data_IF_573541048074
#
_entry.id   IF_573541048074
#
_cell.length_a   1.000
_cell.length_b   1.000
_cell.length_c   1.000
_cell.angle_alpha   90.00
_cell.angle_beta   90.00
_cell.angle_gamma   90.00
#
_symmetry.space_group_name_H-M   'P 1'
#
loop_
_entity.id
_entity.type
_entity.pdbx_description
1 polymer ?
#
# COMPACT_ATOMS: atom_id res chain seq x y z
N UNK A 1 -33.61 51.69 -24.58
CA UNK A 1 -32.97 52.38 -24.12
C UNK A 1 -31.35 51.54 -23.93
N UNK A 2 -30.33 51.80 -23.90
CA UNK A 2 -29.49 52.90 -24.95
C UNK A 2 -28.56 51.62 -25.44
N UNK A 3 -28.12 51.52 -27.17
CA UNK A 3 -27.29 51.74 -27.84
C UNK A 3 -26.01 50.82 -27.28
N UNK A 4 -25.58 49.86 -28.10
CA UNK A 4 -24.33 49.93 -29.38
C UNK A 4 -23.25 50.85 -29.37
N UNK A 5 -21.70 50.03 -29.59
CA UNK A 5 -20.93 50.51 -30.41
C UNK A 5 -19.69 49.30 -31.02
N UNK A 6 -19.85 49.17 -31.98
CA UNK A 6 -19.42 48.06 -32.45
C UNK A 6 -17.59 49.11 -33.63
N UNK A 7 -16.63 48.45 -33.37
CA UNK A 7 -15.86 48.44 -34.28
C UNK A 7 -14.34 47.65 -34.73
N UNK A 8 -14.60 47.22 -35.62
CA UNK A 8 -13.69 46.21 -36.51
C UNK A 8 -13.18 47.05 -37.84
N UNK A 9 -11.37 46.76 -38.03
CA UNK A 9 -10.84 47.58 -39.16
C UNK A 9 -9.33 46.17 -38.33
N UNK A 10 -8.75 45.62 -39.41
CA UNK A 10 -7.97 44.94 -40.75
C UNK A 10 -6.92 45.86 -40.77
N UNK A 11 -5.80 44.96 -41.02
CA UNK A 11 -4.55 45.05 -41.82
C UNK A 11 -2.92 44.68 -41.74
N UNK A 12 -2.66 43.72 -42.54
CA UNK A 12 -1.87 43.28 -43.16
C UNK A 12 -0.75 42.99 -42.85
N UNK A 13 -0.06 41.78 -43.21
CA UNK A 13 1.47 41.49 -42.80
C UNK A 13 2.10 41.84 -43.68
N UNK A 14 3.73 42.27 -43.22
CA UNK A 14 4.72 42.29 -44.65
C UNK A 14 5.34 41.51 -43.70
N UNK A 15 6.35 40.65 -44.99
CA UNK A 15 7.52 40.05 -44.33
C UNK A 15 8.74 40.34 -44.81
N UNK A 16 9.47 39.63 -44.16
CA UNK A 16 11.13 39.36 -44.77
C UNK A 16 11.98 38.20 -44.53
N UNK A 17 12.37 37.30 -45.30
CA UNK A 17 13.62 36.17 -45.92
C UNK A 17 14.54 36.40 -45.23
N UNK A 18 15.51 36.28 -44.51
CA UNK A 18 17.24 36.41 -44.44
C UNK A 18 17.23 34.80 -44.38
N UNK A 19 17.89 34.06 -45.28
CA UNK A 19 18.47 33.01 -45.16
C UNK A 19 20.15 32.99 -44.98
N UNK A 20 20.57 31.98 -43.63
CA UNK A 20 22.01 31.94 -44.14
C UNK A 20 22.65 30.77 -43.38
N UNK A 21 22.88 30.09 -44.27
CA UNK A 21 24.25 28.85 -44.21
C UNK A 21 23.92 28.38 -42.75
N UNK A 22 23.88 26.75 -43.37
CA UNK A 22 24.80 25.60 -42.52
C UNK A 22 26.24 25.79 -42.06
N UNK A 23 26.43 25.59 -40.86
CA UNK A 23 27.74 25.40 -40.38
C UNK A 23 27.86 24.09 -39.29
N UNK A 24 28.80 23.40 -40.13
CA UNK A 24 29.21 21.34 -39.30
C UNK A 24 29.19 22.24 -37.91
N UNK A 25 29.16 20.96 -37.32
CA UNK A 25 30.00 21.26 -36.03
C UNK A 25 31.04 19.74 -35.92
N UNK A 26 32.28 20.12 -36.41
CA UNK A 26 32.80 19.10 -36.14
C UNK A 26 33.08 18.56 -34.64
N UNK A 27 32.85 17.33 -34.20
CA UNK A 27 33.11 16.79 -33.18
C UNK A 27 34.95 17.10 -32.56
N UNK A 28 35.33 17.80 -31.69
CA UNK A 28 36.88 17.76 -30.47
C UNK A 28 37.03 17.25 -29.86
N UNK A 29 37.72 15.48 -29.77
CA UNK A 29 38.39 15.33 -28.63
C UNK A 29 39.24 16.01 -28.08
N UNK A 30 39.67 15.93 -26.63
CA UNK A 30 40.80 16.78 -25.87
C UNK A 30 41.88 15.90 -25.79
N UNK A 31 43.07 16.70 -25.89
CA UNK A 31 44.22 15.72 -25.95
C UNK A 31 44.79 14.97 -24.25
N UNK A 32 45.57 14.12 -24.34
CA UNK A 32 46.18 13.32 -23.15
C UNK A 32 47.50 13.65 -23.23
N UNK A 33 48.35 14.21 -21.82
CA UNK A 33 49.08 13.40 -21.48
C UNK A 33 49.69 13.98 -20.14
N UNK A 34 51.02 13.48 -18.97
CA UNK A 34 51.79 12.47 -19.52
C UNK A 34 51.72 11.87 -18.44
N UNK A 35 52.84 10.63 -18.15
CA UNK A 35 52.77 9.42 -17.75
C UNK A 35 54.45 9.81 -16.56
N UNK A 36 54.35 8.97 -15.87
CA UNK A 36 54.70 8.18 -14.84
C UNK A 36 56.37 9.61 -13.98
N UNK A 37 57.38 8.78 -13.18
CA UNK A 37 57.92 7.24 -12.73
C UNK A 37 57.51 6.51 -11.61
N UNK A 38 57.48 4.79 -11.75
CA UNK A 38 58.07 3.83 -10.94
C UNK A 38 58.75 4.07 -9.82
N UNK A 39 59.40 3.49 -8.77
CA UNK A 39 58.89 1.67 -7.88
C UNK A 39 59.87 2.72 -7.01
N UNK A 40 60.04 0.97 -6.17
CA UNK A 40 59.62 0.02 -6.36
C UNK A 40 59.04 -0.63 -5.01
N UNK A 41 59.01 -2.07 -5.64
CA UNK A 41 58.02 -3.41 -4.81
C UNK A 41 59.47 -4.24 -4.16
N UNK A 42 59.28 -4.90 -2.95
CA UNK A 42 59.40 -5.66 -2.37
C UNK A 42 58.42 -6.39 -2.00
N UNK A 43 57.94 -7.66 -1.70
CA UNK A 43 58.90 -9.06 -2.15
C UNK A 43 58.14 -10.02 -0.83
N UNK A 44 57.48 -10.98 -1.45
CA UNK A 44 57.49 -12.55 -0.84
C UNK A 44 56.76 -12.48 0.70
N UNK A 45 56.06 -13.21 1.28
CA UNK A 45 55.66 -14.72 1.22
C UNK A 45 54.50 -15.79 1.50
N UNK A 46 54.21 -16.35 0.89
CA UNK A 46 53.36 -17.56 1.63
C UNK A 46 53.97 -18.24 2.68
N UNK A 47 53.07 -18.56 3.60
CA UNK A 47 53.90 -19.60 4.80
C UNK A 47 52.73 -19.85 5.77
N UNK A 48 52.63 -21.30 6.40
CA UNK A 48 51.41 -22.15 6.89
C UNK A 48 51.88 -21.89 8.86
N UNK A 49 50.77 -22.42 8.87
CA UNK A 49 50.24 -22.87 10.14
C UNK A 49 51.31 -23.48 10.84
N UNK A 50 51.93 -23.59 12.34
CA UNK A 50 51.71 -24.73 13.50
C UNK A 50 52.14 -24.22 14.62
N UNK A 51 51.47 -24.23 15.34
CA UNK A 51 51.13 -25.22 16.79
C UNK A 51 52.56 -24.96 17.70
N UNK A 52 53.00 -24.43 18.81
CA UNK A 52 53.41 -24.97 20.22
C UNK A 52 54.23 -23.76 21.04
N UNK A 53 53.98 -24.26 22.69
CA UNK A 53 54.41 -23.61 23.62
C UNK A 53 56.01 -23.19 23.62
N UNK A 54 56.50 -22.95 24.08
CA UNK A 54 56.37 -22.64 26.21
C UNK A 54 57.33 -21.01 26.36
N UNK A 55 56.90 -20.78 27.24
CA UNK A 55 57.91 -20.35 28.61
C UNK A 55 58.38 -18.92 28.94
N UNK A 56 58.29 -17.85 30.03
CA UNK A 56 59.15 -17.31 30.95
C UNK A 56 59.14 -15.88 29.73
N UNK A 57 58.58 -14.65 31.05
CA UNK A 57 58.63 -14.85 32.58
C UNK A 57 58.71 -12.70 32.48
N UNK A 58 57.72 -12.08 33.18
CA UNK A 58 58.42 -10.76 33.80
C UNK A 58 57.13 -9.70 33.86
N UNK A 59 56.23 -9.60 35.17
CA UNK A 59 55.99 -8.24 35.87
C UNK A 59 55.10 -7.32 35.21
N UNK A 60 54.27 -7.09 35.78
CA UNK A 60 53.75 -7.12 36.66
C UNK A 60 52.47 -5.15 36.69
N UNK A 61 51.67 -5.09 36.88
CA UNK A 61 50.57 -4.19 37.33
C UNK A 61 48.95 -4.34 36.71
N UNK A 62 48.24 -5.03 37.58
CA UNK A 62 47.38 -4.49 38.38
C UNK A 62 46.30 -3.63 38.17
N UNK A 63 44.95 -4.22 37.64
CA UNK A 63 43.50 -4.20 38.80
C UNK A 63 43.10 -4.68 38.25
N UNK A 64 41.94 -5.27 39.14
CA UNK A 64 41.07 -6.91 38.99
C UNK A 64 39.98 -6.74 38.70
N UNK A 65 39.02 -7.39 37.60
CA UNK A 65 37.43 -7.78 37.96
C UNK A 65 37.19 -8.44 38.79
N UNK A 66 36.03 -8.57 39.59
CA UNK A 66 35.22 -9.72 40.51
C UNK A 66 33.86 -9.61 39.60
N UNK A 67 33.40 -10.79 38.70
CA UNK A 67 32.34 -11.36 38.92
C UNK A 67 32.14 -12.52 40.48
N UNK A 68 30.86 -12.62 41.11
CA UNK A 68 30.72 -13.96 41.65
C UNK A 68 29.04 -14.04 41.71
N UNK A 69 29.02 -15.01 41.67
CA UNK A 69 27.70 -15.63 41.79
C UNK A 69 27.09 -16.21 43.00
N UNK A 70 25.60 -16.20 43.67
CA UNK A 70 24.94 -17.20 44.23
C UNK A 70 25.02 -17.62 45.68
N UNK A 71 24.37 -17.40 46.47
CA UNK A 71 23.79 -18.93 47.13
C UNK A 71 23.15 -18.19 48.62
N UNK A 72 22.46 -18.56 49.22
CA UNK A 72 21.86 -18.42 50.51
C UNK A 72 21.69 -18.58 52.04
N UNK A 73 21.37 -18.77 53.26
CA UNK A 73 19.86 -18.91 53.42
C UNK A 73 19.41 -18.03 55.36
N UNK A 74 18.44 -18.07 54.91
CA UNK A 74 17.73 -17.82 56.31
C UNK A 74 16.39 -17.67 56.41
N UNK A 75 15.28 -18.33 56.46
CA UNK A 75 14.19 -17.91 57.33
C UNK A 75 13.51 -17.57 58.55
N UNK A 76 13.22 -16.96 59.04
CA UNK A 76 11.63 -17.39 60.19
C UNK A 76 10.52 -15.96 60.32
N UNK A 77 9.73 -16.50 60.44
CA UNK A 77 8.44 -16.13 60.45
C UNK A 77 7.56 -14.92 61.74
N UNK A 78 6.82 -13.98 61.95
CA UNK A 78 5.75 -14.12 62.79
C UNK A 78 4.99 -12.63 62.31
N UNK A 79 3.76 -12.34 61.87
CA UNK A 79 2.65 -12.57 62.44
C UNK A 79 2.54 -11.03 62.89
N UNK A 80 1.18 -10.28 63.13
CA UNK A 80 0.68 -9.56 63.65
C UNK A 80 0.05 -8.73 62.88
N UNK A 81 -1.51 -8.56 62.90
CA UNK A 81 -2.48 -7.57 62.38
C UNK A 81 -2.38 -6.35 62.60
N UNK A 82 -2.70 -5.23 62.28
CA UNK A 82 -2.59 -3.54 62.35
C UNK A 82 -4.26 -3.23 62.36
N UNK A 83 -4.87 -2.38 63.16
CA UNK A 83 -6.07 -1.93 63.66
C UNK A 83 -6.78 -0.49 62.94
N UNK A 84 -7.54 -0.46 62.72
CA UNK A 84 -8.32 1.53 62.51
C UNK A 84 -8.47 1.64 63.40
N UNK A 85 -8.92 2.80 64.11
CA UNK A 85 -8.76 4.42 63.27
C UNK A 85 -8.88 5.55 64.47
N UNK A 86 -8.81 6.79 64.42
CA UNK A 86 -10.51 6.98 64.59
C UNK A 86 -10.76 8.41 63.92
N UNK A 87 -11.90 8.50 64.04
CA UNK A 87 -12.93 10.06 63.29
C UNK A 87 -12.44 11.41 64.76
N UNK A 88 -12.37 12.75 63.83
CA UNK A 88 -13.65 13.08 63.96
C UNK A 88 -12.77 14.74 63.18
N UNK A 89 -14.57 15.80 62.68
CA UNK A 89 -14.12 16.72 61.71
C UNK A 89 -13.92 18.04 62.65
N UNK A 90 -14.50 19.24 62.48
CA UNK A 90 -14.60 19.92 61.11
C UNK A 90 -13.89 21.72 61.16
N UNK A 91 -13.34 22.18 59.69
CA UNK A 91 -13.46 23.11 59.75
C UNK A 91 -13.90 23.63 58.25
N UNK A 92 -14.71 24.80 58.52
CA UNK A 92 -15.25 25.58 57.72
C UNK A 92 -14.78 26.50 56.77
N UNK A 93 -14.36 26.63 55.51
CA UNK A 93 -14.36 28.04 54.94
C UNK A 93 -14.69 27.88 53.14
N UNK A 94 -15.90 28.63 52.77
CA UNK A 94 -16.09 29.13 51.52
C UNK A 94 -15.60 28.65 50.69
N UNK A 95 -15.81 28.38 49.61
CA UNK A 95 -15.27 28.98 48.12
C UNK A 95 -16.63 29.20 47.35
N UNK A 96 -17.30 30.07 47.17
CA UNK A 96 -18.51 30.77 46.77
C UNK A 96 -18.34 30.14 45.06
N UNK A 97 -19.34 28.85 44.32
CA UNK A 97 -19.00 29.06 42.98
C UNK A 97 -20.47 29.85 42.25
N UNK A 98 -19.65 30.34 41.26
CA UNK A 98 -20.70 31.59 40.52
C UNK A 98 -22.13 30.41 39.89
N UNK A 99 -22.99 31.02 40.26
CA UNK A 99 -24.58 30.35 40.08
C UNK A 99 -24.74 30.18 38.59
N UNK A 100 -24.52 29.59 37.62
CA UNK A 100 -24.99 29.22 36.37
C UNK A 100 -26.64 28.81 35.93
N UNK A 101 -27.33 29.37 35.71
CA UNK A 101 -28.56 29.22 36.02
C UNK A 101 -28.89 28.09 35.17
N UNK A 102 -30.00 26.85 35.25
CA UNK A 102 -30.09 25.97 35.05
C UNK A 102 -30.92 26.27 33.44
N UNK A 103 -30.19 26.10 32.65
CA UNK A 103 -31.04 26.06 31.35
C UNK A 103 -31.78 24.72 31.03
N UNK A 104 -33.51 24.70 31.53
CA UNK A 104 -33.75 23.57 31.05
C UNK A 104 -33.59 23.11 29.75
N UNK A 105 -33.41 21.59 29.59
CA UNK A 105 -33.26 20.86 28.58
C UNK A 105 -34.34 20.95 27.93
N UNK A 106 -34.03 21.21 26.23
CA UNK A 106 -35.44 21.05 25.37
C UNK A 106 -36.24 19.96 25.21
N UNK A 107 -37.25 20.21 25.41
CA UNK A 107 -38.29 19.19 25.09
C UNK A 107 -38.22 17.98 23.83
N UNK A 108 -38.04 16.65 24.01
CA UNK A 108 -37.79 16.00 23.09
C UNK A 108 -38.90 16.19 21.67
N UNK A 109 -38.58 15.82 20.71
CA UNK A 109 -39.10 16.40 19.45
C UNK A 109 -40.37 15.23 19.24
N UNK A 110 -41.36 15.42 19.27
CA UNK A 110 -42.25 14.14 18.51
C UNK A 110 -41.79 13.66 17.78
N UNK A 111 -41.65 12.12 17.29
CA UNK A 111 -40.93 11.35 15.66
C UNK A 111 -42.34 11.48 15.16
N UNK A 112 -42.19 11.81 13.81
CA UNK A 112 -42.93 12.29 12.58
C UNK A 112 -43.20 10.85 12.22
N UNK A 113 -44.67 10.36 12.56
CA UNK A 113 -44.59 9.21 11.60
C UNK A 113 -45.06 9.31 10.40
N UNK A 114 -44.30 8.41 9.09
CA UNK A 114 -44.20 8.51 7.72
C UNK A 114 -45.49 7.82 7.20
N UNK A 115 -46.09 8.79 6.50
CA UNK A 115 -47.45 8.35 5.75
C UNK A 115 -47.14 7.26 5.14
N UNK A 116 -48.23 6.31 4.99
CA UNK A 116 -47.86 4.89 3.67
C UNK A 116 -47.58 5.33 2.80
N UNK A 117 -46.64 5.00 1.19
CA UNK A 117 -46.15 4.85 0.10
C UNK A 117 -47.18 4.74 -0.41
N UNK A 118 -47.17 5.87 -1.22
CA UNK A 118 -48.43 5.78 -2.28
C UNK A 118 -48.14 4.32 -3.63
N UNK A 119 -49.07 4.11 -4.05
CA UNK A 119 -48.77 3.28 -5.30
C UNK A 119 -48.84 3.13 -6.50
N UNK A 120 -47.51 2.45 -6.54
CA UNK A 120 -47.58 2.59 -7.65
C UNK A 120 -48.42 2.20 -9.11
N UNK A 121 -48.31 2.33 -9.76
CA UNK A 121 -49.37 1.94 -11.15
C UNK A 121 -49.15 0.55 -11.90
N UNK A 122 -49.38 -0.28 -11.53
CA UNK A 122 -49.33 -1.29 -12.32
C UNK A 122 -49.58 -1.58 -13.76
N UNK A 123 -48.04 -1.89 -14.76
CA UNK A 123 -47.92 -1.97 -16.18
C UNK A 123 -48.84 -3.69 -16.25
N UNK A 124 -49.90 -3.15 -17.01
CA UNK A 124 -50.54 -4.57 -17.69
C UNK A 124 -49.14 -4.87 -18.63
N UNK A 125 -48.61 -6.53 -18.52
CA UNK A 125 -47.93 -7.22 -19.69
C UNK A 125 -49.13 -7.48 -20.73
N UNK A 126 -48.63 -7.14 -21.77
CA UNK A 126 -49.10 -8.13 -23.06
C UNK A 126 -48.30 -9.79 -23.68
N UNK A 127 -48.46 -10.46 -23.36
CA UNK A 127 -48.01 -11.71 -23.98
C UNK A 127 -49.22 -11.88 -25.41
N UNK A 128 -48.33 -12.21 -26.45
CA UNK A 128 -48.59 -12.82 -27.92
C UNK A 128 -47.65 -12.58 -28.60
N UNK A 129 -47.49 -13.24 -29.48
CA UNK A 129 -47.16 -14.67 -29.69
C UNK A 129 -45.80 -15.39 -30.61
N UNK A 130 -45.94 -16.26 -30.48
CA UNK A 130 -45.16 -17.74 -31.37
C UNK A 130 -45.76 -17.02 -32.83
N UNK A 131 -44.78 -17.13 -33.89
CA UNK A 131 -44.37 -17.45 -35.32
C UNK A 131 -43.38 -18.01 -35.68
N UNK A 132 -43.65 -19.51 -36.30
CA UNK A 132 -42.19 -20.31 -37.37
C UNK A 132 -41.97 -19.51 -38.34
N UNK A 133 -40.75 -19.51 -39.04
CA UNK A 133 -40.45 -19.62 -40.56
C UNK A 133 -38.93 -20.48 -40.23
N UNK A 134 -39.18 -21.93 -41.10
CA UNK A 134 -37.98 -22.32 -41.53
C UNK A 134 -37.50 -21.52 -42.92
N UNK A 135 -36.04 -21.51 -43.27
CA UNK A 135 -35.46 -22.14 -44.50
C UNK A 135 -33.98 -22.36 -44.29
N UNK A 136 -33.97 -23.59 -45.43
CA UNK A 136 -32.69 -24.74 -45.41
C UNK A 136 -31.53 -24.07 -45.92
N UNK A 137 -30.37 -24.45 -46.07
CA UNK A 137 -29.60 -25.04 -46.26
C UNK A 137 -29.26 -24.75 -47.87
N UNK A 138 -27.41 -24.07 -47.95
CA UNK A 138 -27.01 -24.67 -49.00
C UNK A 138 -25.24 -25.08 -48.25
N UNK A 139 -24.83 -25.64 -48.81
CA UNK A 139 -23.35 -26.11 -48.37
C UNK A 139 -22.72 -26.25 -49.96
N UNK A 140 -20.77 -25.72 -50.02
CA UNK A 140 -20.03 -26.51 -50.82
C UNK A 140 -19.01 -25.46 -51.09
N UNK A 141 -18.12 -25.88 -50.86
CA UNK A 141 -16.78 -26.17 -50.68
C UNK A 141 -16.23 -26.36 -52.58
N UNK A 142 -14.54 -25.22 -52.85
CA UNK A 142 -13.42 -25.70 -53.22
C UNK A 142 -12.44 -25.25 -52.49
N UNK A 143 -11.44 -26.16 -52.29
CA UNK A 143 -10.38 -27.03 -52.84
C UNK A 143 -9.46 -25.46 -53.69
N UNK A 144 -8.39 -25.60 -53.62
CA UNK A 144 -7.40 -25.95 -53.01
C UNK A 144 -5.42 -25.19 -53.10
N UNK A 145 -4.60 -25.19 -52.07
CA UNK A 145 -3.46 -26.16 -52.95
C UNK A 145 -2.68 -25.27 -53.69
N UNK A 146 -1.17 -24.57 -53.51
CA UNK A 146 -0.57 -25.53 -53.77
C UNK A 146 0.85 -24.79 -52.94
N UNK A 147 2.15 -25.37 -52.49
CA UNK A 147 2.95 -25.05 -52.17
C UNK A 147 4.50 -25.07 -53.35
N UNK A 148 5.57 -23.99 -52.97
CA UNK A 148 6.66 -23.69 -53.19
C UNK A 148 7.88 -23.53 -52.00
N UNK A 149 8.52 -24.27 -52.03
CA UNK A 149 9.49 -24.08 -51.15
C UNK A 149 11.35 -23.75 -51.36
N UNK A 150 11.44 -23.04 -50.03
CA UNK A 150 12.95 -23.18 -50.27
C UNK A 150 14.27 -21.68 -50.58
N UNK A 151 15.36 -21.42 -50.01
CA UNK A 151 15.68 -21.21 -48.65
C UNK A 151 16.12 -20.05 -48.60
N UNK A 152 16.66 -19.83 -47.32
CA UNK A 152 17.87 -19.05 -46.89
C UNK A 152 17.63 -17.75 -45.85
N UNK A 153 18.35 -18.06 -44.87
CA UNK A 153 19.23 -16.85 -44.13
C UNK A 153 19.47 -15.64 -43.89
N UNK A 154 18.31 -15.30 -42.94
CA UNK A 154 18.69 -13.99 -42.07
C UNK A 154 18.52 -13.82 -40.17
N UNK A 155 19.71 -14.40 -39.84
CA UNK A 155 19.54 -14.19 -38.35
C UNK A 155 19.18 -12.50 -37.84
N UNK A 156 18.29 -12.53 -37.51
CA UNK A 156 17.55 -11.30 -37.02
C UNK A 156 17.14 -11.97 -35.68
N UNK A 157 17.82 -11.81 -34.19
CA UNK A 157 17.43 -11.68 -33.01
C UNK A 157 16.41 -10.55 -32.73
N UNK A 158 15.78 -10.70 -33.04
CA UNK A 158 14.19 -9.69 -32.47
C UNK A 158 13.96 -9.86 -31.08
N UNK A 159 14.61 -8.96 -30.08
CA UNK A 159 14.35 -8.90 -28.92
C UNK A 159 12.84 -8.98 -28.36
N UNK A 160 12.43 -9.94 -27.75
CA UNK A 160 10.95 -9.79 -27.67
C UNK A 160 10.34 -8.31 -26.26
N UNK A 161 10.77 -7.20 -27.26
CA UNK A 161 9.95 -5.82 -26.67
C UNK A 161 8.63 -6.32 -26.31
N UNK A 162 8.45 -6.73 -24.77
CA UNK A 162 7.23 -7.00 -24.46
C UNK A 162 7.32 -6.40 -23.17
N UNK A 163 6.25 -5.22 -23.36
CA UNK A 163 5.88 -4.42 -21.84
C UNK A 163 5.00 -2.99 -22.63
N UNK A 164 4.20 -3.45 -22.41
CA UNK A 164 2.82 -2.24 -21.94
C UNK A 164 3.00 -1.59 -20.90
N UNK A 165 3.80 -0.71 -21.05
CA UNK A 165 4.22 0.35 -19.78
C UNK A 165 3.05 0.41 -18.94
N UNK A 166 3.79 0.07 -17.69
CA UNK A 166 3.59 0.98 -16.35
C UNK A 166 4.81 0.94 -16.39
N UNK A 167 4.67 2.31 -15.85
CA UNK A 167 6.32 3.16 -15.61
C UNK A 167 6.39 2.49 -14.19
N UNK A 168 8.35 1.89 -14.91
CA UNK A 168 8.77 0.90 -14.42
C UNK A 168 9.05 0.72 -12.58
N UNK A 169 8.06 1.36 -11.33
CA UNK A 169 8.21 1.72 -10.68
C UNK A 169 7.78 0.61 -9.66
N UNK A 170 6.92 0.23 -9.92
CA UNK A 170 6.09 -0.70 -9.19
C UNK A 170 6.57 -1.83 -9.11
N UNK A 171 6.72 -2.56 -7.49
CA UNK A 171 7.27 -4.20 -7.55
C UNK A 171 6.21 -4.81 -6.92
N UNK A 172 6.70 -6.41 -7.66
CA UNK A 172 5.72 -7.47 -7.24
C UNK A 172 5.37 -7.96 -5.75
N UNK A 173 4.25 -8.29 -5.57
CA UNK A 173 4.37 -8.44 -4.29
C UNK A 173 5.48 -9.61 -3.78
N UNK A 174 5.51 -10.82 -4.22
CA UNK A 174 5.93 -11.32 -4.19
C UNK A 174 7.52 -10.96 -4.07
N UNK A 175 8.27 -9.96 -4.24
CA UNK A 175 9.30 -9.52 -4.00
C UNK A 175 9.44 -8.11 -3.21
N UNK A 176 8.13 -7.77 -2.47
CA UNK A 176 8.33 -6.69 -1.60
C UNK A 176 7.22 -7.76 -0.21
N UNK A 177 8.15 -8.17 0.41
CA UNK A 177 6.83 -8.99 1.38
C UNK A 177 6.88 -8.07 2.50
N UNK A 178 7.19 -7.17 2.79
CA UNK A 178 7.11 -6.26 3.76
C UNK A 178 6.26 -4.60 3.35
N UNK A 179 5.85 -4.79 1.97
CA UNK A 179 5.20 -3.58 1.53
C UNK A 179 6.17 -2.11 1.78
N UNK A 180 7.42 -2.17 1.67
CA UNK A 180 8.09 -1.32 1.70
C UNK A 180 8.46 -0.46 0.53
N UNK A 181 8.66 -1.11 -0.57
CA UNK A 181 8.56 -1.08 -2.34
C UNK A 181 7.83 -0.17 -2.84
N UNK A 182 7.63 0.36 -3.52
CA UNK A 182 6.50 1.21 -4.53
C UNK A 182 5.48 0.44 -5.33
N UNK A 183 3.97 0.39 -5.37
CA UNK A 183 2.98 0.10 -5.97
C UNK A 183 2.81 -1.31 -5.80
N UNK A 184 2.17 -1.76 -7.06
CA UNK A 184 1.55 -3.40 -6.86
C UNK A 184 2.09 -3.74 -8.14
N UNK A 185 3.20 -4.43 -8.82
CA UNK A 185 3.42 -5.00 -10.36
C UNK A 185 2.18 -6.18 -10.78
N UNK A 186 2.12 -6.36 -11.73
CA UNK A 186 0.98 -7.85 -11.72
C UNK A 186 2.15 -8.55 -11.75
N UNK A 187 1.57 -9.57 -11.35
CA UNK A 187 1.77 -11.19 -11.45
C UNK A 187 1.83 -12.01 -12.35
N UNK A 188 3.08 -12.62 -13.36
CA UNK A 188 2.78 -12.82 -14.98
C UNK A 188 3.00 -14.05 -15.10
N UNK A 189 4.49 -14.30 -14.55
CA UNK A 189 5.12 -15.58 -15.01
C UNK A 189 4.17 -16.97 -14.19
N UNK A 190 4.42 -17.83 -14.86
CA UNK A 190 4.03 -19.18 -14.45
C UNK A 190 4.63 -19.70 -12.66
N UNK A 191 5.75 -19.35 -12.83
CA UNK A 191 6.44 -19.71 -11.77
C UNK A 191 5.79 -18.63 -10.64
N UNK A 192 6.44 -17.28 -10.89
CA UNK A 192 5.62 -16.95 -10.02
C UNK A 192 3.55 -16.73 -9.71
N UNK A 193 3.19 -17.33 -10.52
CA UNK A 193 1.60 -17.60 -10.53
C UNK A 193 1.56 -18.68 -9.45
N UNK A 194 2.72 -20.24 -9.17
CA UNK A 194 2.64 -21.00 -8.37
C UNK A 194 2.83 -20.42 -7.30
N UNK A 195 3.95 -19.70 -7.35
CA UNK A 195 4.28 -19.51 -5.42
C UNK A 195 2.97 -18.64 -5.12
N UNK A 196 2.29 -17.83 -5.64
CA UNK A 196 1.11 -16.91 -5.79
C UNK A 196 -0.23 -18.25 -4.68
N UNK A 197 0.00 -18.87 -5.51
CA UNK A 197 -0.98 -20.09 -5.23
C UNK A 197 -0.83 -20.58 -3.40
N UNK A 198 0.91 -21.07 -3.62
CA UNK A 198 1.12 -21.87 -2.55
C UNK A 198 0.95 -20.54 -1.65
N UNK A 199 1.34 -19.60 -1.41
CA UNK A 199 0.70 -18.69 -0.39
C UNK A 199 -0.88 -18.84 -0.38
N UNK A 200 -1.53 -18.20 -0.73
CA UNK A 200 -2.86 -18.20 -0.60
C UNK A 200 -3.59 -19.43 -0.27
N UNK A 201 -2.70 -20.92 -0.98
CA UNK A 201 -3.10 -22.34 -0.15
C UNK A 201 -2.88 -22.28 1.44
N UNK A 202 -1.83 -21.81 1.51
CA UNK A 202 -1.31 -21.77 3.54
C UNK A 202 -2.64 -20.90 3.95
N UNK A 203 -3.29 -20.15 3.59
CA UNK A 203 -3.86 -19.43 4.49
C UNK A 203 -5.34 -20.51 4.98
N UNK A 204 -5.81 -20.03 6.60
CA UNK A 204 -6.83 -20.66 6.99
C UNK A 204 -7.85 -20.10 6.57
N UNK A 205 -9.32 -21.01 6.68
CA UNK A 205 -10.24 -20.11 6.09
C UNK A 205 -11.22 -20.12 7.29
N UNK A 206 -12.34 -19.22 7.61
CA UNK A 206 -13.23 -19.19 8.59
C UNK A 206 -14.37 -18.00 8.13
N UNK A 207 -15.70 -18.35 8.50
CA UNK A 207 -16.55 -17.48 8.33
C UNK A 207 -16.35 -15.98 9.18
N UNK A 208 -17.12 -14.70 8.32
CA UNK A 208 -16.89 -13.51 9.13
C UNK A 208 -17.04 -14.10 10.72
N UNK A 209 -17.27 -13.24 11.89
CA UNK A 209 -17.32 -12.84 12.64
C UNK A 209 -18.43 -11.38 12.63
N UNK A 210 -18.96 -11.30 14.38
CA UNK A 210 -19.80 -10.09 14.13
C UNK A 210 -18.98 -8.97 13.69
N UNK A 211 -19.69 -7.61 13.72
CA UNK A 211 -18.96 -6.06 13.18
C UNK A 211 -19.11 -5.72 14.91
N UNK A 212 -20.08 -5.97 15.63
CA UNK A 212 -20.45 -5.52 17.37
C UNK A 212 -19.18 -5.08 17.67
N UNK A 213 -19.22 -3.75 18.39
CA UNK A 213 -18.22 -3.05 18.48
C UNK A 213 -16.77 -2.24 17.72
N UNK A 214 -16.93 -2.52 16.53
CA UNK A 214 -15.71 -1.93 15.68
C UNK A 214 -15.90 -0.67 15.65
N UNK A 215 -14.77 0.39 16.19
CA UNK A 215 -14.75 1.59 15.76
C UNK A 215 -13.65 1.50 14.69
N UNK A 216 -12.85 2.62 13.65
CA UNK A 216 -11.46 2.63 13.08
C UNK A 216 -10.73 3.32 14.23
N UNK A 217 -11.14 4.28 15.33
CA UNK A 217 -10.19 4.39 16.48
C UNK A 217 -9.84 2.97 17.02
N UNK A 218 -10.71 2.32 17.32
CA UNK A 218 -10.57 0.39 17.56
C UNK A 218 -9.00 -0.08 17.40
N UNK A 219 -8.40 1.03 16.23
CA UNK A 219 -7.00 1.05 15.72
C UNK A 219 -5.82 1.45 15.90
N UNK A 220 -6.44 2.62 16.42
CA UNK A 220 -5.63 3.75 16.81
C UNK A 220 -5.67 4.97 16.33
N UNK A 221 -5.09 6.49 16.38
CA UNK A 221 -5.58 7.53 15.76
C UNK A 221 -4.95 7.64 14.15
N UNK A 222 -5.61 7.97 13.33
CA UNK A 222 -5.11 7.36 11.66
C UNK A 222 -3.92 8.02 11.12
N UNK A 223 -3.16 7.04 10.46
CA UNK A 223 -1.91 7.59 10.25
C UNK A 223 -0.59 7.62 11.33
N UNK A 224 -0.62 7.07 12.70
CA UNK A 224 0.11 7.84 13.20
C UNK A 224 1.82 6.96 12.94
N UNK A 225 2.14 7.95 13.25
CA UNK A 225 3.72 7.23 13.24
C UNK A 225 4.33 6.60 14.33
N UNK A 226 3.79 6.75 15.43
CA UNK A 226 3.66 5.78 16.71
C UNK A 226 3.60 4.38 17.00
N UNK A 227 3.29 3.32 15.71
CA UNK A 227 3.15 2.25 15.43
C UNK A 227 4.39 1.31 15.48
N UNK A 228 4.68 0.93 16.88
CA UNK A 228 5.94 0.22 17.28
C UNK A 228 5.88 -1.02 16.30
N UNK A 229 7.34 -1.49 15.39
CA UNK A 229 7.66 -2.28 15.05
C UNK A 229 6.93 -2.69 13.50
N UNK A 230 6.58 -1.50 12.34
CA UNK A 230 6.60 -1.41 11.53
C UNK A 230 7.32 -0.11 10.42
N UNK A 231 7.72 -1.01 9.58
CA UNK A 231 8.24 0.14 8.43
C UNK A 231 7.88 1.48 8.71
N UNK A 232 8.85 2.29 8.49
CA UNK A 232 8.45 3.76 8.69
C UNK A 232 8.22 4.48 10.06
N UNK A 233 7.28 3.38 10.39
CA UNK A 233 7.13 4.17 11.81
C UNK A 233 8.26 5.37 12.22
N UNK A 234 8.45 5.91 12.84
CA UNK A 234 9.27 6.91 14.26
C UNK A 234 10.02 7.64 13.74
N UNK A 235 10.06 7.77 11.99
CA UNK A 235 10.47 8.54 11.39
C UNK A 235 10.18 10.22 11.48
N UNK A 236 9.01 10.83 12.02
CA UNK A 236 8.93 12.30 12.32
C UNK A 236 7.69 11.97 11.17
N UNK A 237 7.13 11.39 10.74
CA UNK A 237 6.41 11.65 9.40
C UNK A 237 5.24 10.56 9.67
N UNK A 238 3.75 11.44 9.14
CA UNK A 238 2.61 10.30 9.68
C UNK A 238 2.70 9.10 8.25
N UNK A 239 1.91 8.44 8.67
CA UNK A 239 2.36 7.21 7.69
C UNK A 239 1.46 7.28 6.52
N UNK A 240 0.50 8.17 6.31
CA UNK A 240 0.16 8.81 4.99
C UNK A 240 1.11 9.44 4.22
N UNK A 241 1.83 9.98 4.76
CA UNK A 241 2.81 10.60 3.85
C UNK A 241 4.15 9.92 3.67
N UNK A 242 4.39 8.81 4.29
CA UNK A 242 5.12 7.88 4.01
C UNK A 242 4.87 7.41 3.15
N UNK A 243 3.63 6.78 2.32
CA UNK A 243 2.77 5.84 1.65
C UNK A 243 2.90 6.45 0.38
N UNK A 244 2.51 7.88 0.69
CA UNK A 244 2.56 9.06 -0.72
C UNK A 244 3.83 9.01 -1.39
N UNK A 245 4.62 9.36 -0.23
CA UNK A 245 6.52 9.88 -0.49
C UNK A 245 6.78 7.81 -1.41
N UNK A 246 6.58 7.18 -0.46
CA UNK A 246 6.84 5.72 -1.05
C UNK A 246 6.07 5.49 -2.86
N UNK A 247 4.78 5.51 -3.13
CA UNK A 247 4.66 5.17 -4.28
C UNK A 247 4.38 6.16 -5.26
N UNK A 248 4.54 8.20 -4.93
CA UNK A 248 4.44 8.81 -5.71
C UNK A 248 5.68 8.93 -6.81
N UNK A 249 5.37 9.23 -7.81
CA UNK A 249 6.58 9.94 -8.66
C UNK A 249 6.04 11.12 -8.66
N UNK A 250 7.16 12.46 -8.99
CA UNK A 250 7.58 13.60 -8.81
C UNK A 250 6.47 14.31 -7.70
N UNK A 251 7.32 13.74 -6.69
CA UNK A 251 6.83 14.13 -5.06
C UNK A 251 7.25 15.53 -5.18
N UNK A 252 6.44 16.11 -4.55
CA UNK A 252 6.85 17.48 -4.31
C UNK A 252 6.34 18.01 -2.65
N UNK A 253 6.89 18.16 -1.61
CA UNK A 253 6.88 18.22 -0.06
C UNK A 253 6.56 19.98 0.07
N UNK A 254 5.65 20.24 1.20
CA UNK A 254 5.73 21.48 1.94
C UNK A 254 6.86 21.95 2.03
N UNK A 255 6.91 23.12 1.45
CA UNK A 255 8.07 23.84 1.82
C UNK A 255 8.50 24.42 3.22
N UNK A 256 9.01 24.18 4.17
CA UNK A 256 9.55 23.87 4.83
C UNK A 256 9.52 22.50 6.11
N UNK A 257 9.06 21.63 4.94
CA UNK A 257 8.45 20.12 5.29
C UNK A 257 9.61 18.85 4.49
N UNK A 258 10.03 17.83 5.25
CA UNK A 258 10.65 16.89 4.30
C UNK A 258 9.34 15.32 4.82
N UNK A 259 7.94 15.61 5.20
CA UNK A 259 7.60 14.93 5.71
C UNK A 259 5.80 15.03 4.51
N UNK A 260 5.21 15.99 4.72
CA UNK A 260 3.87 16.97 4.35
C UNK A 260 4.31 16.59 2.70
N UNK A 261 3.69 15.92 2.04
CA UNK A 261 3.71 15.69 0.50
C UNK A 261 2.32 16.75 0.16
N UNK A 262 2.71 17.28 -0.69
CA UNK A 262 1.57 18.21 -2.00
C UNK A 262 1.04 17.87 -2.71
N UNK A 263 1.92 17.79 -3.69
CA UNK A 263 1.48 16.80 -4.79
C UNK A 263 2.74 15.96 -5.54
N UNK A 264 2.03 14.80 -6.32
CA UNK A 264 2.77 13.61 -6.93
C UNK A 264 1.95 12.97 -8.09
N UNK A 265 2.59 12.19 -8.84
CA UNK A 265 1.67 11.49 -9.74
C UNK A 265 2.07 9.91 -9.27
N UNK A 266 0.35 9.70 -9.65
CA UNK A 266 0.59 8.04 -9.09
C UNK A 266 -0.16 7.38 -10.14
N UNK A 267 1.02 6.05 -10.70
CA UNK A 267 0.39 5.22 -11.22
C UNK A 267 -0.66 4.15 -10.70
N UNK A 268 -2.00 4.46 -10.91
CA UNK A 268 -2.67 3.93 -9.79
C UNK A 268 -2.85 2.25 -10.61
N UNK A 269 -3.02 1.54 -9.21
CA UNK A 269 -2.73 -0.03 -9.58
C UNK A 269 -3.98 -0.57 -9.89
N UNK A 270 -4.83 0.09 -9.06
CA UNK A 270 -6.48 0.02 -8.78
C UNK A 270 -7.33 -0.13 -10.35
N UNK A 271 -6.99 0.78 -11.12
CA UNK A 271 -7.48 1.13 -12.23
C UNK A 271 -6.35 1.19 -13.61
N UNK A 272 -5.03 1.30 -13.67
CA UNK A 272 -4.40 1.01 -14.30
C UNK A 272 -4.22 2.76 -15.12
N UNK A 273 -4.94 3.67 -14.29
CA UNK A 273 -4.72 5.21 -14.18
C UNK A 273 -3.56 6.13 -14.02
N UNK A 274 -3.10 6.97 -14.58
CA UNK A 274 -2.17 8.33 -14.00
C UNK A 274 -3.12 8.36 -13.01
N UNK A 275 -2.69 9.49 -12.39
CA UNK A 275 -3.52 10.64 -11.60
C UNK A 275 -2.40 11.14 -11.24
N UNK A 276 -2.96 12.46 -11.47
CA UNK A 276 -2.21 13.47 -10.60
C UNK A 276 -2.84 14.04 -9.56
N UNK A 277 -2.35 14.37 -8.33
CA UNK A 277 -3.05 14.06 -6.97
C UNK A 277 -2.18 15.67 -6.33
N UNK A 278 -2.67 16.05 -5.65
CA UNK A 278 -2.36 17.34 -5.11
C UNK A 278 -3.02 17.17 -3.68
N UNK A 279 -2.55 17.74 -2.56
CA UNK A 279 -3.59 18.06 -1.83
C UNK A 279 -4.66 18.59 -1.09
N UNK A 280 -4.93 19.54 -2.54
CA UNK A 280 -5.98 20.03 -2.29
C UNK A 280 -7.35 19.49 -2.66
N UNK A 281 -7.25 18.69 -3.84
CA UNK A 281 -7.69 17.06 -3.83
C UNK A 281 -7.77 16.02 -3.55
N UNK A 282 -7.09 16.53 -1.98
CA UNK A 282 -7.03 14.93 -1.12
C UNK A 282 -7.61 13.41 -1.86
N UNK A 283 -8.90 13.45 -1.71
CA UNK A 283 -9.91 12.47 -2.25
C UNK A 283 -9.50 11.65 -3.39
N UNK A 284 -8.86 12.68 -4.46
CA UNK A 284 -8.79 11.54 -5.36
C UNK A 284 -7.71 10.55 -5.57
N UNK A 285 -6.78 10.31 -4.59
CA UNK A 285 -6.34 9.20 -3.76
C UNK A 285 -6.56 8.86 -2.61
N UNK A 286 -6.92 7.75 -2.23
CA UNK A 286 -6.90 7.39 -0.74
C UNK A 286 -5.53 6.43 -0.33
N UNK A 287 -5.82 6.23 0.69
CA UNK A 287 -4.83 5.41 1.62
C UNK A 287 -5.06 4.04 1.26
N UNK A 288 -5.83 2.60 0.84
CA UNK A 288 -6.48 1.75 1.30
C UNK A 288 -5.97 0.99 2.15
N UNK A 289 -6.38 0.21 2.84
CA UNK A 289 -6.25 -1.04 3.85
C UNK A 289 -6.26 -2.29 2.71
N UNK A 290 -5.55 -2.68 2.55
CA UNK A 290 -5.94 -4.08 1.31
C UNK A 290 -6.88 -4.84 1.85
N UNK A 291 -6.30 -5.16 3.25
CA UNK A 291 -7.04 -5.69 3.99
C UNK A 291 -7.98 -5.20 5.05
N UNK A 292 -9.09 -4.70 4.45
CA UNK A 292 -10.14 -3.61 5.04
C UNK A 292 -9.95 -3.76 7.10
N UNK A 293 -9.72 -2.87 7.67
CA UNK A 293 -9.67 -2.84 8.99
C UNK A 293 -11.18 -3.76 9.61
N UNK A 294 -12.03 -3.50 9.30
CA UNK A 294 -13.42 -4.38 9.42
C UNK A 294 -13.58 -5.74 9.02
N UNK A 295 -13.13 -6.05 8.10
CA UNK A 295 -12.63 -7.35 7.45
C UNK A 295 -11.76 -7.99 8.38
N UNK A 296 -11.05 -7.03 8.84
CA UNK A 296 -9.82 -7.83 10.11
C UNK A 296 -10.02 -7.81 11.49
N UNK A 297 -11.25 -6.93 11.88
CA UNK A 297 -12.22 -7.17 13.28
C UNK A 297 -12.54 -8.06 13.02
N UNK A 298 -13.68 -9.02 12.15
CA UNK A 298 -14.67 -9.71 11.62
C UNK A 298 -13.93 -11.13 11.70
N UNK A 299 -12.37 -11.09 11.21
CA UNK A 299 -11.43 -12.26 11.46
C UNK A 299 -10.76 -12.42 12.54
N UNK A 300 -10.68 -11.63 13.51
CA UNK A 300 -10.08 -11.83 14.37
C UNK A 300 -9.27 -10.59 15.92
N UNK A 301 -9.42 -9.54 14.74
CA UNK A 301 -8.54 -8.15 15.00
C UNK A 301 -9.09 -7.94 16.61
N UNK A 302 -10.51 -8.10 16.45
CA UNK A 302 -11.39 -7.93 17.74
C UNK A 302 -10.95 -8.20 18.58
N UNK A 303 -10.31 -9.07 19.29
CA UNK A 303 -9.34 -10.18 20.54
C UNK A 303 -7.89 -9.20 20.45
N UNK A 304 -7.50 -8.77 19.83
CA UNK A 304 -6.19 -8.48 20.06
C UNK A 304 -5.67 -6.98 21.16
N UNK A 305 -4.35 -7.39 21.16
CA UNK A 305 -4.13 -6.18 21.92
C UNK A 305 -4.08 -4.64 20.72
N UNK A 306 -4.83 -3.21 21.59
CA UNK A 306 -4.41 -2.30 20.90
C UNK A 306 -3.10 -2.08 20.00
N UNK A 307 -2.27 -2.60 20.55
CA UNK A 307 -0.99 -2.53 19.79
C UNK A 307 -0.95 -2.97 18.79
N UNK A 308 -1.34 -4.14 18.60
CA UNK A 308 -1.39 -5.24 17.11
C UNK A 308 -2.30 -4.73 16.39
N UNK A 309 -3.03 -4.08 16.54
CA UNK A 309 -4.58 -3.43 16.13
C UNK A 309 -3.51 -1.95 15.15
N UNK A 310 -3.09 -1.06 15.89
CA UNK A 310 -2.26 0.15 16.15
C UNK A 310 -1.33 -0.41 14.38
N UNK A 311 -0.60 -1.45 14.59
CA UNK A 311 0.49 -1.85 13.53
C UNK A 311 -0.09 -2.32 12.56
N UNK A 312 -1.09 -3.38 12.11
CA UNK A 312 -1.97 -3.65 11.09
C UNK A 312 -2.57 -2.53 10.46
N UNK A 313 -3.27 -1.21 10.97
CA UNK A 313 -3.37 -0.34 10.66
C UNK A 313 -2.39 0.83 9.78
N UNK A 314 -0.58 0.73 10.12
CA UNK A 314 0.20 1.71 10.06
C UNK A 314 0.99 0.48 9.54
N UNK A 315 1.04 -0.40 8.84
CA UNK A 315 1.89 -1.42 8.22
C UNK A 315 1.77 -1.33 6.51
N UNK A 316 3.53 -0.72 6.00
CA UNK A 316 2.89 -0.35 4.83
C UNK A 316 2.90 -1.67 3.76
N UNK A 317 2.98 -3.20 4.38
CA UNK A 317 2.40 -3.98 3.55
C UNK A 317 0.91 -3.90 3.63
N UNK A 318 -0.37 -3.57 4.33
CA UNK A 318 -1.48 -3.28 4.27
C UNK A 318 -1.93 -1.82 3.79
N UNK A 319 -0.92 -1.11 3.14
CA UNK A 319 -0.97 0.09 3.00
C UNK A 319 -0.75 0.17 1.25
N UNK A 320 -1.95 0.96 0.13
CA UNK A 320 -1.60 1.01 -0.98
C UNK A 320 -2.21 2.45 -1.42
N UNK A 321 -1.67 3.53 -1.96
CA UNK A 321 -2.48 4.13 -2.67
C UNK A 321 -3.37 4.46 -4.09
N UNK A 322 -3.79 4.50 -4.12
CA UNK A 322 -5.26 3.92 -5.01
C UNK A 322 -6.25 5.75 -5.35
N UNK A 323 -6.78 5.24 -6.42
CA UNK A 323 -7.81 5.75 -7.02
C UNK A 323 -9.20 5.87 -6.05
N UNK A 324 -9.44 7.15 -5.24
CA UNK A 324 -10.49 7.59 -4.84
C UNK A 324 -11.98 6.24 -4.69
N UNK A 325 -12.54 6.56 -6.03
CA UNK A 325 -13.54 6.27 -6.40
C UNK A 325 -12.90 4.72 -6.49
N UNK A 326 -12.34 3.89 -7.10
CA UNK A 326 -12.54 2.48 -6.83
C UNK A 326 -12.13 2.28 -5.14
N UNK A 327 -11.25 2.98 -4.31
CA UNK A 327 -11.61 2.38 -2.63
C UNK A 327 -12.84 2.56 -2.40
N UNK A 328 -13.49 3.55 -2.88
CA UNK A 328 -14.99 4.26 -1.97
C UNK A 328 -15.88 2.64 -2.59
N UNK A 329 -15.59 2.51 -3.80
CA UNK A 329 -16.55 1.05 -4.23
C UNK A 329 -16.34 -0.39 -3.78
N UNK A 330 -14.64 -0.49 -3.33
CA UNK A 330 -14.08 -1.49 -2.36
C UNK A 330 -15.23 -1.30 -0.98
N UNK A 331 -14.91 0.09 -0.10
CA UNK A 331 -15.01 -0.34 1.20
C UNK A 331 -14.53 -1.78 2.11
N UNK A 332 -15.21 -2.51 2.78
CA UNK A 332 -15.02 -3.22 3.70
C UNK A 332 -15.32 -4.89 2.62
N UNK A 333 -15.18 -4.87 1.89
CA UNK A 333 -15.50 -5.98 1.22
C UNK A 333 -13.75 -6.66 0.82
N UNK A 334 -13.93 -8.00 1.50
CA UNK A 334 -13.10 -9.00 0.75
C UNK A 334 -13.18 -9.69 -0.90
N UNK A 335 -11.79 -10.50 -1.26
CA UNK A 335 -11.77 -10.21 -2.54
C UNK A 335 -12.87 -11.47 -3.36
N UNK A 336 -13.86 -11.86 -2.72
CA UNK A 336 -15.16 -12.42 -2.90
C UNK A 336 -16.17 -11.42 -3.45
N UNK A 337 -16.34 -10.33 -2.76
CA UNK A 337 -16.96 -9.25 -3.34
C UNK A 337 -16.70 -8.57 -3.83
N UNK A 338 -15.59 -8.25 -3.89
CA UNK A 338 -14.59 -6.48 -5.00
C UNK A 338 -13.21 -7.17 -5.39
N UNK A 339 -12.82 -6.59 -6.44
CA UNK A 339 -11.57 -6.61 -6.99
C UNK A 339 -11.40 -5.62 -7.58
N UNK A 340 -10.31 -4.93 -7.44
CA UNK A 340 -9.88 -4.25 -8.53
C UNK A 340 -10.42 -4.22 -10.18
N UNK A 341 -10.36 -3.21 -10.61
CA UNK A 341 -10.79 -2.86 -11.92
C UNK A 341 -9.98 -3.46 -13.22
N UNK A 342 -8.77 -2.97 -12.85
CA UNK A 342 -7.74 -3.15 -13.26
C UNK A 342 -7.56 -5.21 -13.50
N UNK A 343 -7.78 -5.81 -14.60
CA UNK A 343 -7.64 -7.33 -14.28
C UNK A 343 -6.17 -7.90 -14.13
N UNK A 344 -5.17 -6.62 -15.08
CA UNK A 344 -3.73 -7.11 -14.80
C UNK A 344 -3.20 -7.29 -13.34
N UNK A 345 -4.00 -6.76 -12.30
CA UNK A 345 -3.25 -6.56 -11.01
C UNK A 345 -3.93 -7.48 -10.18
N UNK A 346 -4.85 -8.30 -10.36
CA UNK A 346 -5.29 -9.05 -9.32
C UNK A 346 -5.22 -10.05 -8.69
N UNK A 347 -4.42 -10.75 -9.52
CA UNK A 347 -3.45 -12.28 -9.14
C UNK A 347 -2.56 -11.35 -7.68
N UNK A 348 -2.20 -9.91 -7.95
CA UNK A 348 -1.22 -9.20 -7.34
C UNK A 348 -1.58 -8.55 -6.28
N UNK A 349 -3.08 -8.16 -6.24
CA UNK A 349 -3.84 -7.77 -4.78
C UNK A 349 -3.79 -8.98 -4.30
N UNK A 350 -4.50 -10.06 -4.89
CA UNK A 350 -4.76 -11.24 -4.18
C UNK A 350 -3.39 -11.79 -2.95
N UNK A 351 -2.50 -12.10 -3.43
CA UNK A 351 -1.25 -11.87 -3.05
C UNK A 351 -0.67 -11.33 -2.05
N UNK A 352 -1.24 -9.81 -1.86
CA UNK A 352 -0.96 -8.80 -1.28
C UNK A 352 -1.90 -8.96 -0.21
N UNK A 353 -3.14 -8.94 -0.35
CA UNK A 353 -3.83 -9.88 0.91
C UNK A 353 -3.65 -10.77 1.66
N UNK A 354 -2.88 -11.88 0.42
CA UNK A 354 -2.74 -12.74 1.46
C UNK A 354 -1.72 -12.70 2.37
N UNK A 355 -0.82 -11.59 2.09
CA UNK A 355 0.50 -11.62 2.73
C UNK A 355 -0.04 -11.02 3.87
N UNK A 356 -0.61 -10.20 4.47
CA UNK A 356 -1.35 -9.20 5.03
C UNK A 356 -1.67 -10.33 6.09
N UNK A 357 -3.05 -10.70 5.54
CA UNK A 357 -3.23 -12.00 6.15
C UNK A 357 -2.20 -13.23 6.86
N UNK A 358 -1.14 -13.72 6.08
CA UNK A 358 -0.44 -14.41 7.04
C UNK A 358 0.34 -13.56 8.27
N UNK A 359 1.02 -12.70 7.35
CA UNK A 359 2.06 -11.75 8.57
C UNK A 359 1.14 -11.89 9.82
N UNK A 360 -0.23 -11.31 10.02
CA UNK A 360 -1.01 -11.14 11.47
C UNK A 360 -1.67 -11.84 11.53
N UNK A 361 -1.39 -13.46 11.02
CA UNK A 361 -2.03 -14.54 11.95
C UNK A 361 -3.66 -14.48 11.37
N UNK A 362 -4.17 -13.70 10.38
CA UNK A 362 -5.86 -13.52 9.94
C UNK A 362 -6.04 -14.99 9.04
N UNK A 363 -7.05 -15.45 9.39
CA UNK A 363 -8.01 -16.15 8.23
C UNK A 363 -8.44 -15.17 7.60
N UNK A 364 -9.09 -16.26 5.85
CA UNK A 364 -10.04 -15.20 5.16
C UNK A 364 -10.96 -16.16 4.73
N UNK A 365 -12.18 -15.94 4.34
CA UNK A 365 -13.04 -16.66 4.13
C UNK A 365 -12.78 -17.55 3.14
N UNK A 366 -13.73 -18.42 2.85
CA UNK A 366 -13.65 -19.58 1.87
C UNK A 366 -13.89 -19.28 0.68
N UNK A 367 -15.38 -18.28 0.24
CA UNK A 367 -15.53 -17.65 -1.39
C UNK A 367 -14.20 -16.58 -1.42
N UNK A 368 -13.90 -15.65 -0.36
CA UNK A 368 -12.28 -14.98 -0.73
C UNK A 368 -10.84 -15.76 -0.78
N UNK A 369 -10.98 -17.15 -0.38
CA UNK A 369 -9.79 -17.95 -0.80
C UNK A 369 -9.99 -18.23 -1.92
N UNK A 370 -10.87 -18.86 -2.72
CA UNK A 370 -11.49 -19.24 -4.21
C UNK A 370 -11.39 -18.26 -4.78
N UNK A 371 -11.42 -17.19 -4.74
CA UNK A 371 -11.82 -15.81 -5.57
C UNK A 371 -9.89 -15.64 -5.77
N UNK A 372 -9.60 -15.38 -4.80
CA UNK A 372 -8.13 -15.64 -4.62
C UNK A 372 -6.84 -16.18 -5.44
N UNK A 373 -7.28 -17.52 -5.55
CA UNK A 373 -7.00 -18.24 -6.31
C UNK A 373 -7.17 -18.70 -7.52
N UNK A 374 -8.55 -18.31 -7.76
CA UNK A 374 -9.01 -17.75 -9.55
C UNK A 374 -8.25 -17.02 -9.98
N UNK A 375 -7.92 -15.57 -9.92
CA UNK A 375 -7.18 -14.70 -9.73
C UNK A 375 -5.79 -14.80 -10.36
N UNK A 376 -5.27 -15.80 -10.17
CA UNK A 376 -4.12 -16.74 -9.83
C UNK A 376 -3.60 -17.95 -10.95
N UNK A 377 -4.58 -18.28 -11.41
CA UNK A 377 -4.73 -19.06 -12.52
C UNK A 377 -4.79 -20.74 -11.62
N UNK A 378 -5.80 -20.67 -10.65
CA UNK A 378 -5.90 -22.06 -9.57
C UNK A 378 -7.16 -21.93 -9.44
#
# INVERSE_FOLDING_TARGET
MVERAVWATTGSWCGRRTSFSRGSVTSRTPPPSPLCPLLPQTGRRRGDARRIADRRGGRRKGCRSRALRSRPPARRNRGGVAPWPPREAPLSRGYAQPVIADVAPPRPARPRIPGPPGRAPRIRGRRAGAALAAVLAAATLVTGCDGVGVPDGRDTSASPDGGGGTGGRAVSPLHNPDGTRPGLAPVTSDADRAQARGLIEDLRTKGRGPRTGYGRDEFGYAWMDTADGVPFARNGCDTRNDVLRRDGAKVRHRSGSDCVVESMTLEDPYTGRRVSWTKQHAADVQIDHVMPLSYDWQMGAAHWSEDKRRRIANDPLNLLPVDGPANSAKRDSGPASWLPPSRTIRCAYAVRFAQVAHKYELAVTSPDKRTMLAQCGG
#
